data_IF_991986679815
#
_entry.id   IF_991986679815
#
_cell.length_a   1.000
_cell.length_b   1.000
_cell.length_c   1.000
_cell.angle_alpha   90.00
_cell.angle_beta   90.00
_cell.angle_gamma   90.00
#
_symmetry.space_group_name_H-M   'P 1'
#
loop_
_entity.id
_entity.type
_entity.pdbx_description
1 polymer ?
#
# COMPACT_ATOMS: atom_id res chain seq x y z
N UNK A 1 33.42 -6.56 -35.68
CA UNK A 1 32.58 -6.51 -34.46
C UNK A 1 31.65 -5.26 -34.33
N UNK A 2 30.90 -5.56 -34.87
CA UNK A 2 29.51 -3.95 -34.86
C UNK A 2 29.30 -3.28 -33.52
N UNK A 3 30.17 -2.49 -33.02
CA UNK A 3 29.73 -2.10 -31.46
C UNK A 3 28.17 -2.33 -31.11
N UNK A 4 27.53 -2.97 -30.51
CA UNK A 4 26.29 -3.23 -29.88
C UNK A 4 26.32 -2.01 -28.68
N UNK A 5 26.92 -1.30 -28.62
CA UNK A 5 26.69 0.09 -27.63
C UNK A 5 25.08 0.52 -28.20
N UNK A 6 24.49 0.74 -27.00
CA UNK A 6 22.69 2.04 -27.41
C UNK A 6 23.63 2.96 -27.67
N UNK A 7 23.28 3.89 -29.04
CA UNK A 7 23.32 4.97 -29.38
C UNK A 7 23.31 5.98 -28.37
N UNK A 8 24.18 7.09 -27.96
CA UNK A 8 23.72 7.90 -26.97
C UNK A 8 22.19 8.68 -26.24
N UNK A 9 21.64 8.61 -28.00
CA UNK A 9 20.19 9.29 -28.21
C UNK A 9 19.35 8.15 -27.51
N UNK A 10 19.24 6.66 -26.96
CA UNK A 10 18.85 6.10 -26.98
C UNK A 10 18.97 5.54 -25.07
N UNK A 11 19.57 6.61 -24.66
CA UNK A 11 19.90 5.86 -23.51
C UNK A 11 19.04 6.48 -22.44
N UNK A 12 18.56 6.10 -21.21
CA UNK A 12 17.94 6.30 -20.49
C UNK A 12 18.00 7.56 -19.48
N UNK A 13 19.39 7.90 -19.65
CA UNK A 13 19.66 9.18 -19.11
C UNK A 13 21.32 10.03 -20.46
N UNK A 14 21.63 11.35 -19.38
CA UNK A 14 22.29 12.26 -19.99
C UNK A 14 23.42 11.09 -19.93
N UNK A 15 24.02 11.07 -21.00
CA UNK A 15 25.79 10.25 -20.89
C UNK A 15 26.85 11.11 -20.25
N UNK A 16 26.90 12.68 -19.92
CA UNK A 16 27.39 13.49 -19.25
C UNK A 16 27.23 13.28 -18.05
N UNK A 17 26.57 12.96 -17.16
CA UNK A 17 25.94 12.66 -15.99
C UNK A 17 26.82 11.43 -15.32
N UNK A 18 27.22 10.40 -16.37
CA UNK A 18 28.24 9.36 -16.19
C UNK A 18 29.56 9.68 -16.52
N UNK A 19 30.28 10.59 -17.27
CA UNK A 19 31.24 10.42 -18.04
C UNK A 19 32.40 10.92 -17.10
N UNK A 20 32.91 11.52 -16.33
CA UNK A 20 33.68 11.58 -15.35
C UNK A 20 33.49 10.28 -13.96
N UNK A 21 32.65 9.55 -14.22
CA UNK A 21 32.45 8.49 -13.72
C UNK A 21 33.22 6.91 -13.76
N UNK A 22 33.26 5.72 -12.71
CA UNK A 22 33.66 4.84 -12.93
C UNK A 22 32.33 3.82 -13.73
N UNK A 23 31.67 4.65 -14.17
CA UNK A 23 30.21 3.79 -14.21
C UNK A 23 30.77 3.62 -16.34
N UNK A 24 30.98 2.74 -16.73
CA UNK A 24 30.84 2.37 -18.55
C UNK A 24 29.40 2.20 -19.22
N UNK A 25 29.44 3.16 -19.54
CA UNK A 25 27.71 3.43 -20.12
C UNK A 25 27.86 2.07 -21.24
N UNK A 26 28.79 1.96 -21.58
CA UNK A 26 29.09 1.01 -23.05
C UNK A 26 29.10 -0.96 -22.49
N UNK A 27 28.89 -0.80 -21.22
CA UNK A 27 29.31 -2.53 -20.80
C UNK A 27 28.27 -2.19 -19.66
N UNK A 28 27.54 -1.45 -19.09
CA UNK A 28 26.35 -1.86 -17.70
C UNK A 28 25.29 -2.08 -18.27
N UNK A 29 24.28 -2.90 -17.54
CA UNK A 29 22.54 -2.98 -17.52
C UNK A 29 22.27 -1.80 -16.91
N UNK A 30 21.20 -1.46 -17.45
CA UNK A 30 20.42 0.26 -16.74
C UNK A 30 19.00 -0.09 -16.26
N UNK A 31 18.43 -0.14 -15.78
CA UNK A 31 16.60 0.07 -15.53
C UNK A 31 16.35 1.62 -15.21
N UNK A 32 15.12 1.99 -15.71
CA UNK A 32 14.98 3.36 -15.34
C UNK A 32 13.38 2.98 -14.22
N UNK A 33 13.70 3.69 -13.02
CA UNK A 33 12.67 3.63 -11.89
C UNK A 33 11.36 5.08 -12.84
N UNK A 34 10.11 4.42 -12.97
CA UNK A 34 9.25 5.49 -13.00
C UNK A 34 9.31 6.39 -11.14
N UNK A 35 8.64 7.62 -11.88
CA UNK A 35 8.65 8.31 -10.63
C UNK A 35 7.17 8.22 -9.75
N UNK A 36 6.34 7.81 -10.59
CA UNK A 36 5.24 7.38 -10.11
C UNK A 36 4.64 5.52 -9.55
N UNK A 37 6.09 4.92 -10.12
CA UNK A 37 6.23 4.05 -8.88
C UNK A 37 6.58 3.71 -7.37
N UNK A 38 5.88 2.78 -6.80
CA UNK A 38 6.05 2.80 -5.16
C UNK A 38 7.53 2.50 -4.75
N UNK A 39 8.37 1.38 -5.80
CA UNK A 39 9.62 1.39 -5.69
C UNK A 39 10.51 3.11 -5.46
N UNK A 40 10.06 3.74 -6.32
CA UNK A 40 10.91 5.38 -6.43
C UNK A 40 11.42 6.00 -4.85
N UNK A 41 10.20 6.20 -4.17
CA UNK A 41 11.04 6.53 -2.68
C UNK A 41 11.73 5.46 -1.92
N UNK A 42 11.25 4.74 -2.00
CA UNK A 42 11.91 3.57 -1.29
C UNK A 42 13.23 3.08 -1.57
N UNK A 43 13.59 3.20 -3.25
CA UNK A 43 14.86 3.16 -3.90
C UNK A 43 15.95 4.14 -3.41
N UNK A 44 15.58 4.97 -3.23
CA UNK A 44 15.66 6.63 -2.80
C UNK A 44 16.47 6.57 -1.39
N UNK A 45 15.41 6.08 -0.16
CA UNK A 45 15.78 5.98 1.20
C UNK A 45 16.77 5.04 1.37
N UNK A 46 16.72 3.66 0.57
CA UNK A 46 17.97 2.86 0.43
C UNK A 46 18.61 3.13 0.46
N UNK A 47 19.43 3.65 -0.99
CA UNK A 47 20.65 4.40 -1.41
C UNK A 47 21.06 5.24 -0.20
N UNK A 48 20.41 6.00 0.62
CA UNK A 48 20.57 7.18 1.43
C UNK A 48 21.46 6.49 2.19
N UNK A 49 20.98 5.43 3.17
CA UNK A 49 21.73 4.69 3.89
C UNK A 49 22.52 3.41 3.31
N UNK A 50 23.02 2.91 2.51
CA UNK A 50 23.71 2.03 1.92
C UNK A 50 25.04 2.34 0.80
N UNK A 51 25.27 3.77 0.90
CA UNK A 51 26.33 4.04 0.22
C UNK A 51 27.94 3.73 0.49
N UNK A 52 28.31 3.30 -0.69
CA UNK A 52 29.88 2.31 -0.40
C UNK A 52 30.95 3.68 -0.17
N UNK A 53 30.75 4.84 -0.05
CA UNK A 53 31.74 6.28 0.58
C UNK A 53 31.05 7.24 0.92
N UNK A 54 31.40 7.73 1.74
CA UNK A 54 30.78 9.10 2.80
C UNK A 54 30.73 10.73 1.32
N UNK A 55 32.30 10.13 0.75
CA UNK A 55 32.15 10.66 -0.64
C UNK A 55 31.16 10.42 -1.41
N UNK A 56 30.45 9.48 -1.59
CA UNK A 56 29.29 9.07 -2.72
C UNK A 56 28.21 10.31 -2.06
N UNK A 57 28.03 10.69 -0.89
CA UNK A 57 26.98 11.17 -0.71
C UNK A 57 26.98 12.74 -1.16
N UNK A 58 26.92 13.38 -2.34
CA UNK A 58 26.73 14.52 -2.43
C UNK A 58 25.91 15.49 -2.99
N UNK A 59 24.81 14.21 -2.51
CA UNK A 59 23.62 15.23 -2.84
C UNK A 59 22.79 14.64 -1.81
N UNK A 60 21.34 15.50 -1.26
CA UNK A 60 20.68 15.09 -0.60
C UNK A 60 19.12 15.84 -0.64
N UNK A 61 18.31 15.45 0.04
CA UNK A 61 17.33 15.75 0.15
C UNK A 61 16.28 15.31 1.64
N UNK A 62 16.26 16.64 2.19
CA UNK A 62 15.01 16.43 3.66
C UNK A 62 13.51 16.12 3.10
N UNK A 63 12.67 15.62 3.49
CA UNK A 63 11.26 15.44 3.65
C UNK A 63 10.85 15.44 4.90
N UNK A 64 10.44 16.66 5.46
CA UNK A 64 9.55 16.38 6.77
C UNK A 64 8.36 15.52 6.57
N UNK A 65 8.12 14.85 7.85
CA UNK A 65 6.57 14.05 7.63
C UNK A 65 6.21 14.79 9.27
N UNK A 66 4.39 15.02 9.00
CA UNK A 66 3.47 15.29 10.20
C UNK A 66 3.51 13.65 10.67
N UNK A 67 3.39 13.53 12.01
CA UNK A 67 3.15 12.43 12.87
C UNK A 67 1.45 12.81 12.80
N UNK A 68 0.88 12.06 11.99
CA UNK A 68 -0.62 12.12 12.79
C UNK A 68 -1.49 11.35 13.36
N UNK A 69 -1.64 12.26 14.73
CA UNK A 69 -2.32 12.00 15.70
C UNK A 69 -3.77 11.83 15.63
N UNK A 70 -4.82 10.94 16.22
CA UNK A 70 -5.82 10.47 16.09
C UNK A 70 -6.56 11.87 15.90
N UNK A 71 -8.05 12.06 15.43
CA UNK A 71 -9.22 12.74 15.08
C UNK A 71 -9.90 11.93 15.75
N UNK A 72 -10.31 11.86 17.21
CA UNK A 72 -11.60 11.27 18.06
C UNK A 72 -10.73 10.99 19.34
N UNK A 73 -10.53 12.49 19.71
CA UNK A 73 -10.68 12.42 21.11
C UNK A 73 -10.41 14.43 21.48
N UNK A 74 -11.66 15.08 21.93
CA UNK A 74 -11.57 16.69 22.27
C UNK A 74 -10.58 15.95 24.00
N UNK A 75 -9.77 16.19 23.55
CA UNK A 75 -8.38 17.04 24.69
C UNK A 75 -7.72 17.70 24.46
N UNK A 76 -7.70 19.16 24.40
CA UNK A 76 -6.68 20.01 24.69
C UNK A 76 -5.65 19.74 25.70
N UNK A 77 -3.70 19.51 25.82
CA UNK A 77 -3.19 19.82 26.32
C UNK A 77 -1.72 19.00 25.81
N UNK A 78 -0.98 20.48 25.31
CA UNK A 78 0.50 19.96 25.26
C UNK A 78 0.95 18.01 25.24
N UNK A 79 1.35 17.91 23.60
CA UNK A 79 1.99 17.14 23.31
C UNK A 79 3.38 17.53 22.26
N UNK A 80 4.41 17.36 22.27
CA UNK A 80 5.45 17.97 21.34
C UNK A 80 5.20 17.74 19.52
N UNK A 81 4.80 18.34 18.82
CA UNK A 81 4.54 17.87 17.79
C UNK A 81 5.66 17.07 16.96
N UNK A 82 6.30 16.20 17.37
CA UNK A 82 7.83 15.34 16.85
C UNK A 82 7.82 15.40 15.28
N UNK A 83 7.68 16.45 14.58
CA UNK A 83 8.07 16.05 12.74
C UNK A 83 8.76 15.53 12.62
N UNK A 84 9.12 14.25 12.14
CA UNK A 84 10.04 13.65 11.61
C UNK A 84 10.45 14.14 10.43
N UNK A 85 12.24 13.75 10.05
CA UNK A 85 12.75 14.62 8.93
C UNK A 85 13.70 13.09 8.45
N UNK A 86 12.97 12.55 7.02
CA UNK A 86 13.65 11.85 6.25
C UNK A 86 14.56 12.06 5.49
N UNK A 87 15.91 11.54 5.32
CA UNK A 87 16.33 11.91 4.69
C UNK A 87 16.10 11.24 3.48
N UNK A 88 16.22 11.54 2.41
CA UNK A 88 16.38 10.70 0.93
C UNK A 88 17.79 11.40 -0.29
N UNK A 89 18.08 10.08 -1.19
CA UNK A 89 19.20 10.74 -1.91
C UNK A 89 19.13 11.81 -3.16
N UNK A 90 19.64 12.45 -2.99
CA UNK A 90 19.30 14.03 -3.90
C UNK A 90 19.55 13.70 -5.59
N UNK A 91 19.36 14.62 -6.14
CA UNK A 91 20.00 14.52 -7.31
C UNK A 91 21.76 14.17 -7.63
N UNK A 92 22.25 13.29 -8.37
CA UNK A 92 23.30 12.81 -8.86
C UNK A 92 23.72 11.51 -9.41
N UNK A 93 25.00 11.07 -9.20
CA UNK A 93 25.29 10.10 -9.21
C UNK A 93 25.69 9.70 -7.93
N UNK A 94 24.98 8.45 -7.57
CA UNK A 94 25.74 7.67 -6.52
C UNK A 94 25.90 5.69 -6.18
N UNK A 95 26.33 6.10 -5.41
CA UNK A 95 27.02 4.21 -5.77
C UNK A 95 26.78 3.87 -4.03
N UNK A 96 25.91 2.78 -4.28
CA UNK A 96 25.83 2.19 -2.87
C UNK A 96 26.22 0.57 -3.45
N UNK A 97 26.23 0.24 -1.97
CA UNK A 97 25.70 -1.79 -2.01
C UNK A 97 24.85 -2.34 -1.86
N UNK A 98 24.31 -3.38 -2.16
CA UNK A 98 23.30 -4.06 -1.77
C UNK A 98 24.16 -5.78 -1.98
N UNK A 99 23.92 -6.00 -0.96
CA UNK A 99 24.65 -7.94 -0.91
C UNK A 99 25.70 -7.83 -0.81
N UNK A 100 26.60 -8.50 -1.76
CA UNK A 100 27.84 -8.36 -2.08
C UNK A 100 28.18 -7.67 -3.74
N UNK A 101 26.90 -7.00 -3.66
CA UNK A 101 26.92 -6.37 -5.84
C UNK A 101 27.58 -4.95 -4.87
N UNK A 102 27.90 -3.96 -6.04
CA UNK A 102 28.38 -2.52 -5.91
C UNK A 102 27.19 -1.96 -7.32
N UNK A 103 26.61 -1.08 -6.67
CA UNK A 103 25.34 -0.45 -7.58
C UNK A 103 25.20 1.03 -7.98
N UNK A 104 25.31 1.62 -8.82
CA UNK A 104 24.79 2.98 -8.54
C UNK A 104 23.53 3.49 -9.08
N UNK A 105 23.06 4.40 -8.87
CA UNK A 105 21.47 5.04 -8.67
C UNK A 105 21.84 6.82 -9.46
N UNK A 106 21.15 6.68 -10.35
CA UNK A 106 21.22 8.74 -10.74
C UNK A 106 20.16 8.57 -10.98
N UNK A 107 19.91 9.81 -10.04
CA UNK A 107 18.70 11.02 -10.07
C UNK A 107 18.92 11.94 -11.13
N UNK A 108 18.20 12.48 -11.99
CA UNK A 108 18.40 13.31 -12.83
C UNK A 108 17.40 14.22 -13.35
N UNK A 109 17.17 15.71 -13.72
CA UNK A 109 16.24 16.32 -14.51
C UNK A 109 16.45 16.61 -15.57
N UNK A 110 15.67 15.62 -16.46
CA UNK A 110 15.85 15.87 -18.18
C UNK A 110 15.02 16.61 -18.78
N UNK A 111 15.13 17.49 -19.66
CA UNK A 111 14.20 18.49 -20.91
C UNK A 111 14.39 19.37 -20.10
N UNK A 112 13.48 20.51 -21.33
CA UNK A 112 13.44 21.89 -20.73
C UNK A 112 12.00 21.71 -19.57
N UNK A 113 11.72 22.50 -18.48
CA UNK A 113 10.61 22.63 -17.96
C UNK A 113 9.44 22.71 -18.57
N UNK A 114 8.48 21.89 -18.49
CA UNK A 114 7.26 22.01 -18.94
C UNK A 114 6.08 22.90 -17.68
N UNK A 115 5.14 23.21 -17.95
CA UNK A 115 4.03 23.83 -16.62
C UNK A 115 3.05 22.68 -17.01
N UNK A 116 2.60 22.66 -15.90
CA UNK A 116 1.42 22.14 -15.60
C UNK A 116 0.61 22.92 -14.97
N UNK A 117 -0.97 22.39 -14.72
CA UNK A 117 -1.61 23.34 -14.04
C UNK A 117 -1.44 24.31 -12.68
N UNK A 118 -0.04 23.44 -12.37
CA UNK A 118 0.13 24.20 -10.94
C UNK A 118 1.01 24.70 -10.90
N UNK A 119 2.70 23.68 -11.19
CA UNK A 119 4.00 24.29 -11.57
C UNK A 119 4.75 23.86 -12.64
N UNK A 120 5.52 24.81 -12.90
CA UNK A 120 6.33 24.02 -13.78
C UNK A 120 7.70 22.99 -13.40
N UNK A 121 7.37 21.66 -13.43
CA UNK A 121 7.99 20.81 -13.76
C UNK A 121 8.98 20.51 -14.94
N UNK A 122 9.96 19.60 -13.99
CA UNK A 122 10.80 18.96 -15.24
C UNK A 122 10.37 17.27 -14.82
N UNK A 123 11.18 16.73 -16.19
CA UNK A 123 11.12 15.09 -16.05
C UNK A 123 12.10 14.92 -14.64
N UNK A 124 11.78 14.29 -13.54
CA UNK A 124 12.55 13.54 -12.66
C UNK A 124 12.51 12.26 -13.15
N UNK A 125 13.72 11.79 -13.13
CA UNK A 125 14.49 10.38 -13.83
C UNK A 125 15.30 9.72 -12.54
N UNK A 126 14.54 8.39 -12.43
CA UNK A 126 15.76 7.50 -11.16
C UNK A 126 16.29 6.97 -12.30
N UNK A 127 17.33 6.03 -12.36
CA UNK A 127 18.02 5.16 -13.56
C UNK A 127 18.99 4.32 -12.15
N UNK A 128 18.75 3.06 -12.09
CA UNK A 128 19.83 1.90 -11.57
C UNK A 128 20.77 1.40 -12.78
N UNK A 129 21.99 0.97 -12.31
CA UNK A 129 22.69 1.04 -13.32
C UNK A 129 24.02 -0.54 -12.73
N UNK A 130 23.25 -1.73 -13.20
CA UNK A 130 25.18 -2.72 -12.55
C UNK A 130 25.92 -3.11 -13.62
N UNK A 131 26.82 -3.20 -13.17
CA UNK A 131 28.35 -2.86 -13.81
C UNK A 131 27.94 -4.29 -14.96
N UNK A 132 28.52 -4.43 -16.11
CA UNK A 132 28.31 -5.57 -17.50
C UNK A 132 27.02 -6.13 -18.11
N UNK A 133 26.86 -6.43 -18.73
CA UNK A 133 25.68 -6.53 -19.70
C UNK A 133 24.57 -7.83 -19.46
N UNK A 134 23.30 -8.24 -19.03
CA UNK A 134 22.93 -8.84 -18.52
C UNK A 134 22.90 -9.41 -17.34
N UNK A 135 22.90 -8.10 -16.40
CA UNK A 135 22.47 -8.20 -14.95
C UNK A 135 21.34 -7.65 -14.48
N UNK A 136 20.21 -7.69 -15.36
CA UNK A 136 19.03 -7.51 -15.05
C UNK A 136 18.17 -8.56 -14.12
N UNK A 137 18.67 -9.08 -13.70
CA UNK A 137 18.35 -9.84 -12.71
C UNK A 137 18.45 -9.51 -11.13
N UNK A 138 19.69 -8.99 -11.22
CA UNK A 138 20.34 -8.80 -9.91
C UNK A 138 19.28 -7.17 -9.85
N UNK A 139 19.23 -6.19 -10.43
CA UNK A 139 18.97 -4.78 -10.91
C UNK A 139 17.10 -5.21 -10.37
N UNK A 140 16.44 -6.28 -10.56
CA UNK A 140 15.32 -6.70 -10.28
C UNK A 140 15.50 -7.44 -9.21
N UNK A 141 16.09 -8.44 -8.90
CA UNK A 141 16.13 -8.41 -7.15
C UNK A 141 16.39 -7.67 -6.15
N UNK A 142 17.13 -6.68 -6.75
CA UNK A 142 17.25 -5.68 -5.52
C UNK A 142 15.76 -5.01 -5.55
N UNK A 143 15.22 -4.06 -6.48
CA UNK A 143 13.76 -3.60 -6.80
C UNK A 143 13.03 -4.56 -6.00
N UNK A 144 12.98 -5.72 -6.17
CA UNK A 144 11.71 -6.49 -5.44
C UNK A 144 12.14 -6.75 -3.43
N UNK A 145 13.55 -6.43 -3.34
CA UNK A 145 13.90 -7.02 -1.85
C UNK A 145 13.78 -6.07 -1.48
N UNK A 146 14.09 -4.44 -1.51
CA UNK A 146 13.42 -3.32 -1.20
C UNK A 146 11.60 -2.97 -1.08
N UNK A 147 11.08 -3.07 -2.34
CA UNK A 147 9.17 -3.26 -2.19
C UNK A 147 9.41 -4.52 -0.85
N UNK A 148 9.79 -5.74 -0.98
CA UNK A 148 9.55 -6.95 0.32
C UNK A 148 9.77 -6.21 1.65
N UNK A 149 10.77 -5.42 1.97
CA UNK A 149 11.24 -4.99 3.13
C UNK A 149 10.15 -3.81 3.27
N UNK A 150 9.97 -3.16 2.58
CA UNK A 150 8.51 -2.08 2.97
C UNK A 150 7.42 -2.77 3.40
N UNK A 151 7.14 -3.86 2.74
CA UNK A 151 5.48 -4.73 2.75
C UNK A 151 6.33 -5.75 3.73
N UNK A 152 7.38 -5.64 4.80
CA UNK A 152 7.47 -6.86 5.86
C UNK A 152 6.47 -6.22 7.18
N UNK A 153 6.06 -6.93 7.62
CA UNK A 153 5.50 -6.83 9.00
C UNK A 153 6.38 -6.56 9.51
N UNK A 154 6.73 -5.66 10.50
CA UNK A 154 7.49 -5.00 12.23
C UNK A 154 7.28 -6.39 13.30
N UNK A 155 7.94 -6.85 13.76
CA UNK A 155 7.36 -7.96 15.00
C UNK A 155 7.05 -6.72 15.89
N UNK A 156 6.06 -6.77 16.48
CA UNK A 156 4.85 -6.06 17.12
C UNK A 156 4.36 -5.00 16.60
N UNK A 157 4.43 -4.95 15.25
CA UNK A 157 3.76 -3.45 14.93
C UNK A 157 3.01 -3.87 13.27
N UNK A 158 2.26 -3.39 12.96
CA UNK A 158 1.29 -3.10 11.39
C UNK A 158 1.67 -1.98 11.10
N UNK A 159 1.85 -2.34 9.26
CA UNK A 159 1.49 -0.55 8.77
C UNK A 159 0.23 -0.05 8.51
N UNK A 160 -0.33 0.70 8.64
CA UNK A 160 -1.72 1.39 7.89
C UNK A 160 -1.36 2.40 6.82
N UNK A 161 -2.35 1.88 5.80
CA UNK A 161 -2.14 2.58 3.96
C UNK A 161 -3.23 2.70 3.84
N UNK A 162 -3.08 4.17 2.99
CA UNK A 162 -4.23 4.62 2.39
C UNK A 162 -3.93 4.96 1.24
N UNK A 163 -4.89 4.90 0.06
CA UNK A 163 -4.58 5.18 -1.80
C UNK A 163 -4.02 6.45 -2.16
N UNK A 164 -3.50 6.90 -2.46
CA UNK A 164 -2.87 8.15 -3.08
C UNK A 164 -2.84 8.11 -4.33
N UNK A 165 -4.30 9.30 -4.68
CA UNK A 165 -4.88 9.29 -6.14
C UNK A 165 -3.62 10.08 -7.07
N UNK A 166 -3.01 10.87 -6.15
CA UNK A 166 -1.97 12.21 -6.77
C UNK A 166 -0.22 10.43 -7.54
N UNK A 167 -0.30 10.19 -6.29
CA UNK A 167 1.40 8.99 -6.89
C UNK A 167 0.54 7.54 -7.46
N UNK A 168 -0.60 7.14 -7.38
CA UNK A 168 -1.32 5.75 -7.57
C UNK A 168 -0.36 4.75 -7.11
N UNK A 169 -0.47 4.67 -5.67
CA UNK A 169 0.08 3.49 -4.68
C UNK A 169 -0.66 3.98 -3.56
N UNK A 170 -0.14 2.89 -2.93
CA UNK A 170 -0.58 2.50 -1.82
C UNK A 170 0.76 2.95 -0.44
N UNK A 171 0.31 4.33 0.34
CA UNK A 171 1.02 5.00 1.11
C UNK A 171 0.94 4.89 2.29
N UNK A 172 1.90 4.26 3.31
CA UNK A 172 1.79 4.05 4.70
C UNK A 172 2.07 5.43 5.28
N UNK A 173 0.49 5.17 5.73
CA UNK A 173 0.54 6.38 6.59
C UNK A 173 0.64 6.50 8.01
N UNK A 174 0.42 5.55 8.64
CA UNK A 174 0.98 5.26 10.13
C UNK A 174 1.17 3.52 10.18
N UNK A 175 2.41 3.63 11.47
CA UNK A 175 2.84 2.22 11.98
C UNK A 175 2.32 2.51 13.51
N UNK A 176 1.10 1.67 13.54
CA UNK A 176 0.78 1.15 14.58
C UNK A 176 0.92 -0.13 15.77
N UNK A 177 0.89 -0.14 16.84
CA UNK A 177 1.36 -1.04 17.70
C UNK A 177 0.91 -2.32 18.08
N UNK A 178 0.74 -3.81 17.58
CA UNK A 178 0.01 -4.74 17.53
C UNK A 178 -1.08 -4.63 18.28
N UNK A 179 -2.23 -4.78 18.56
CA UNK A 179 -3.27 -4.65 19.48
C UNK A 179 -3.47 -6.05 20.03
N UNK A 180 -3.70 -6.48 20.92
CA UNK A 180 -3.87 -7.92 21.30
C UNK A 180 -5.35 -7.85 21.24
N UNK A 181 -5.91 -9.17 20.56
CA UNK A 181 -7.60 -9.54 20.56
C UNK A 181 -8.30 -9.23 21.76
N UNK A 182 -7.46 -9.49 23.06
CA UNK A 182 -7.79 -9.38 24.69
C UNK A 182 -8.84 -8.04 24.48
N UNK A 183 -8.06 -7.08 24.34
CA UNK A 183 -8.49 -5.86 24.13
C UNK A 183 -9.71 -5.49 23.37
N UNK A 184 -10.44 -6.01 22.70
CA UNK A 184 -11.80 -6.06 21.80
C UNK A 184 -12.96 -6.66 22.65
N UNK A 185 -14.14 -6.04 22.88
CA UNK A 185 -14.43 -6.32 23.74
C UNK A 185 -15.82 -6.92 23.13
N UNK A 186 -16.29 -7.99 22.50
CA UNK A 186 -17.27 -8.65 21.77
C UNK A 186 -17.89 -9.80 22.33
N UNK A 187 -18.80 -10.32 22.05
CA UNK A 187 -19.57 -11.47 22.76
C UNK A 187 -18.87 -12.60 22.32
N UNK A 188 -18.12 -13.59 23.27
CA UNK A 188 -16.99 -14.71 23.58
C UNK A 188 -17.63 -15.46 22.15
N UNK A 189 -18.16 -16.17 22.03
CA UNK A 189 -19.04 -16.80 20.24
C UNK A 189 -18.42 -16.26 19.03
N UNK A 190 -19.07 -14.78 19.38
CA UNK A 190 -18.62 -14.39 17.83
C UNK A 190 -17.21 -13.87 17.26
N UNK A 191 -16.49 -13.39 18.89
CA UNK A 191 -14.96 -13.38 18.58
C UNK A 191 -14.38 -14.61 18.30
N UNK A 192 -14.38 -15.61 19.07
CA UNK A 192 -13.92 -17.19 18.90
C UNK A 192 -14.31 -17.53 17.19
N UNK A 193 -15.77 -17.39 16.60
CA UNK A 193 -15.98 -17.52 15.27
C UNK A 193 -15.64 -16.81 14.30
N UNK A 194 -14.78 -15.59 14.55
CA UNK A 194 -14.26 -14.74 13.63
C UNK A 194 -12.74 -15.03 13.70
N UNK A 195 -12.15 -15.50 14.92
CA UNK A 195 -10.53 -15.84 14.80
C UNK A 195 -10.42 -16.96 14.34
N UNK A 196 -11.26 -18.10 14.67
CA UNK A 196 -11.62 -19.30 13.72
C UNK A 196 -11.43 -19.31 12.58
N UNK A 197 -12.53 -18.59 11.99
CA UNK A 197 -12.75 -18.27 10.45
C UNK A 197 -11.22 -17.68 9.92
N UNK A 198 -10.56 -16.77 10.61
CA UNK A 198 -9.73 -15.50 10.18
C UNK A 198 -8.59 -17.01 9.92
N UNK A 199 -8.04 -18.01 11.14
CA UNK A 199 -6.89 -18.40 10.96
C UNK A 199 -7.23 -20.05 10.07
N UNK A 200 -8.37 -19.93 10.16
CA UNK A 200 -8.36 -21.15 9.12
C UNK A 200 -7.97 -20.73 7.24
N UNK A 201 -8.72 -19.42 7.31
CA UNK A 201 -8.51 -18.85 6.25
C UNK A 201 -7.06 -18.59 5.53
N UNK A 202 -6.19 -18.07 6.32
CA UNK A 202 -5.02 -17.87 6.33
C UNK A 202 -4.07 -18.95 6.50
N UNK A 203 -4.27 -20.54 6.09
CA UNK A 203 -3.42 -21.89 6.66
C UNK A 203 -3.19 -21.80 5.28
N UNK A 204 -2.13 -22.46 4.53
CA UNK A 204 -1.44 -23.26 3.27
C UNK A 204 -2.59 -24.41 2.52
N UNK A 205 -3.43 -25.30 3.79
CA UNK A 205 -4.49 -25.92 3.34
C UNK A 205 -5.46 -25.61 2.80
N UNK A 206 -6.14 -24.36 3.21
CA UNK A 206 -7.44 -23.40 2.77
C UNK A 206 -6.75 -22.76 1.27
N UNK A 207 -5.50 -22.44 1.49
CA UNK A 207 -4.74 -21.59 0.27
C UNK A 207 -5.30 -22.70 -1.11
N UNK A 208 -4.54 -23.69 -0.48
CA UNK A 208 -4.27 -25.45 -1.52
C UNK A 208 -5.77 -25.25 -1.89
N UNK A 209 -7.37 -25.59 -1.00
CA UNK A 209 -8.42 -25.86 -1.30
C UNK A 209 -9.05 -24.77 -2.15
N UNK A 210 -8.87 -23.36 -2.08
CA UNK A 210 -9.40 -22.55 -3.14
C UNK A 210 -8.59 -22.50 -4.45
N UNK A 211 -7.18 -22.62 -4.68
CA UNK A 211 -6.72 -22.81 -5.81
C UNK A 211 -7.11 -24.10 -6.70
N UNK A 212 -7.43 -25.47 -6.06
CA UNK A 212 -7.71 -26.67 -6.63
C UNK A 212 -8.64 -26.82 -7.21
N UNK A 213 -9.77 -25.77 -6.43
CA UNK A 213 -11.06 -25.69 -6.94
C UNK A 213 -11.43 -24.34 -8.30
N UNK A 214 -10.44 -23.93 -8.47
CA UNK A 214 -10.46 -22.29 -8.93
C UNK A 214 -11.71 -21.66 -8.22
N UNK A 215 -11.55 -21.52 -7.17
CA UNK A 215 -12.50 -20.45 -6.08
C UNK A 215 -11.33 -19.30 -5.84
N UNK A 216 -11.78 -17.80 -6.29
CA UNK A 216 -11.04 -17.00 -5.73
C UNK A 216 -10.71 -16.86 -4.73
N UNK A 217 -9.37 -16.63 -4.16
CA UNK A 217 -8.81 -17.01 -3.08
C UNK A 217 -9.29 -15.58 -1.88
N UNK A 218 -9.96 -15.43 -1.65
CA UNK A 218 -10.43 -13.80 -0.78
C UNK A 218 -11.87 -14.32 0.30
N UNK A 219 -11.82 -14.02 1.13
CA UNK A 219 -12.50 -13.86 2.33
C UNK A 219 -13.22 -12.30 2.40
N UNK A 220 -14.41 -11.85 2.64
CA UNK A 220 -15.25 -10.91 2.72
C UNK A 220 -15.97 -11.14 4.34
N UNK A 221 -15.88 -9.87 5.08
CA UNK A 221 -16.28 -9.48 6.36
C UNK A 221 -17.37 -8.53 6.05
N UNK A 222 -18.60 -8.43 6.57
CA UNK A 222 -19.36 -6.85 6.97
C UNK A 222 -19.49 -6.80 8.20
N UNK A 223 -18.86 -5.94 8.86
CA UNK A 223 -18.83 -5.41 10.08
C UNK A 223 -19.97 -4.41 9.96
N UNK A 224 -20.85 -4.30 10.80
CA UNK A 224 -22.02 -3.30 10.43
C UNK A 224 -22.67 -2.91 12.47
N UNK A 225 -23.19 -1.75 12.23
CA UNK A 225 -24.07 -1.68 13.54
C UNK A 225 -23.72 -0.04 13.93
N UNK A 226 -23.72 0.12 15.63
CA UNK A 226 -23.93 1.36 15.92
C UNK A 226 -22.62 2.49 15.68
N UNK A 227 -22.57 3.54 15.31
CA UNK A 227 -21.45 4.03 15.45
C UNK A 227 -20.37 3.98 16.90
N UNK A 228 -18.99 4.32 16.43
CA UNK A 228 -18.36 4.09 18.27
C UNK A 228 -18.51 3.00 18.66
N UNK A 229 -18.67 1.41 17.99
CA UNK A 229 -18.73 0.51 19.15
C UNK A 229 -17.71 -0.53 19.08
N UNK A 230 -16.46 0.25 18.07
CA UNK A 230 -15.46 -0.75 17.86
C UNK A 230 -15.45 -1.51 16.73
N UNK A 231 -15.87 -1.06 15.55
CA UNK A 231 -15.58 -2.19 14.16
C UNK A 231 -14.19 -1.71 13.74
N UNK A 232 -13.66 -0.52 13.63
CA UNK A 232 -12.48 -0.82 13.62
C UNK A 232 -11.27 -0.92 14.18
N UNK A 233 -11.25 -0.54 15.64
CA UNK A 233 -11.03 -1.18 16.73
C UNK A 233 -10.84 -2.74 16.34
N UNK A 234 -11.73 -3.51 16.07
CA UNK A 234 -11.70 -5.29 15.40
C UNK A 234 -10.94 -5.38 14.56
N UNK A 235 -11.01 -4.43 13.41
CA UNK A 235 -9.85 -4.27 12.28
C UNK A 235 -8.05 -4.36 12.77
N UNK A 236 -8.13 -3.41 13.71
CA UNK A 236 -6.68 -3.39 14.06
C UNK A 236 -6.41 -4.53 14.74
N UNK A 237 -7.20 -5.28 15.74
CA UNK A 237 -6.76 -6.18 16.76
C UNK A 237 -6.42 -7.57 15.56
N UNK A 238 -7.59 -8.15 14.49
CA UNK A 238 -7.49 -8.51 13.47
C UNK A 238 -6.15 -8.90 12.59
N UNK A 239 -5.76 -7.52 12.05
CA UNK A 239 -4.81 -7.03 11.61
C UNK A 239 -3.46 -7.70 12.10
N UNK A 240 -3.39 -7.19 13.49
CA UNK A 240 -2.73 -7.72 14.86
C UNK A 240 -2.44 -9.50 14.59
N UNK A 241 -3.32 -10.17 14.80
CA UNK A 241 -3.68 -11.28 15.15
C UNK A 241 -3.33 -12.29 13.63
N UNK A 242 -3.40 -11.93 12.56
CA UNK A 242 -2.87 -12.70 11.25
C UNK A 242 -1.15 -12.17 11.07
N UNK A 243 -1.29 -11.13 11.60
CA UNK A 243 0.00 -10.65 11.11
C UNK A 243 0.32 -9.77 9.60
N UNK A 244 -0.84 -8.92 9.53
CA UNK A 244 -0.92 -8.40 8.30
C UNK A 244 -1.01 -6.84 8.40
N UNK A 245 -1.13 -6.12 7.29
CA UNK A 245 -0.83 -4.65 7.10
C UNK A 245 -2.57 -4.21 6.66
N UNK A 246 -2.98 -3.12 7.02
CA UNK A 246 -4.24 -2.69 7.38
C UNK A 246 -4.17 -1.65 5.91
N UNK A 247 -4.74 -1.73 4.71
CA UNK A 247 -5.36 -1.31 3.71
C UNK A 247 -6.56 -0.26 3.67
N UNK A 248 -6.77 1.05 3.92
CA UNK A 248 -8.30 1.92 4.20
C UNK A 248 -8.31 2.41 2.69
N UNK A 249 -9.58 2.07 2.19
CA UNK A 249 -10.28 2.85 0.69
C UNK A 249 -11.37 3.49 1.08
N UNK A 250 -11.37 4.52 0.96
CA UNK A 250 -12.50 5.43 1.10
C UNK A 250 -13.40 5.67 -0.80
N UNK A 251 -14.40 5.00 -0.75
CA UNK A 251 -15.06 4.46 -1.75
C UNK A 251 -16.28 5.57 -2.24
N UNK A 252 -16.10 6.34 -1.56
CA UNK A 252 -17.07 8.22 -1.67
C UNK A 252 -16.19 9.00 -2.46
N UNK A 253 -14.75 8.62 -2.92
CA UNK A 253 -13.79 9.53 -3.20
C UNK A 253 -14.39 9.93 -4.78
N UNK A 254 -14.50 11.53 -5.33
CA UNK A 254 -14.50 12.03 -6.01
C UNK A 254 -14.26 11.43 -7.10
N UNK A 255 -13.20 11.33 -7.25
CA UNK A 255 -11.75 10.50 -8.46
C UNK A 255 -12.03 9.36 -8.80
N UNK A 256 -12.83 8.52 -7.98
CA UNK A 256 -12.68 7.32 -7.75
C UNK A 256 -13.90 6.63 -8.88
N UNK A 257 -13.54 5.99 -9.72
CA UNK A 257 -14.23 5.23 -10.81
C UNK A 257 -13.76 3.40 -10.66
N UNK A 258 -14.32 2.88 -11.82
CA UNK A 258 -14.86 1.38 -11.96
C UNK A 258 -13.32 0.52 -12.20
N UNK A 259 -12.09 1.56 -12.68
CA UNK A 259 -11.17 1.09 -13.61
C UNK A 259 -10.43 1.32 -12.67
N UNK A 260 -9.97 2.44 -11.98
CA UNK A 260 -9.33 3.13 -10.62
C UNK A 260 -9.76 2.02 -9.52
N UNK A 261 -10.72 1.56 -9.18
CA UNK A 261 -10.99 0.20 -8.07
C UNK A 261 -10.14 -0.92 -8.01
N UNK A 262 -10.49 -1.18 -9.82
CA UNK A 262 -9.70 -2.43 -10.06
C UNK A 262 -8.54 -2.36 -9.95
N UNK A 263 -7.65 -1.09 -10.51
CA UNK A 263 -6.51 -0.95 -10.24
C UNK A 263 -5.92 -0.73 -8.77
N UNK A 264 -6.31 -0.11 -8.19
CA UNK A 264 -6.27 0.03 -6.69
C UNK A 264 -6.00 -1.43 -5.70
N UNK A 265 -7.14 -2.08 -6.15
CA UNK A 265 -7.06 -3.32 -5.56
C UNK A 265 -5.84 -4.41 -6.19
N UNK A 266 -5.71 -4.54 -7.43
CA UNK A 266 -4.32 -5.17 -8.10
C UNK A 266 -3.25 -4.28 -7.50
N UNK A 267 -3.19 -2.95 -6.84
CA UNK A 267 -1.85 -3.18 -6.42
C UNK A 267 -1.59 -3.39 -4.73
N UNK A 268 -2.84 -4.06 -4.24
CA UNK A 268 -2.58 -4.22 -2.44
C UNK A 268 -1.58 -4.94 -2.13
N UNK A 269 -0.65 -4.06 -1.05
CA UNK A 269 0.52 -5.28 -0.82
C UNK A 269 -0.06 -6.39 -0.19
N UNK A 270 0.87 -7.51 -0.76
CA UNK A 270 0.72 -8.52 0.24
C UNK A 270 0.69 -8.82 1.86
N UNK A 271 -0.29 -9.53 2.01
CA UNK A 271 -0.77 -10.18 3.81
C UNK A 271 -1.31 -8.30 4.56
N UNK A 272 -2.11 -8.26 3.55
CA UNK A 272 -3.00 -7.24 3.71
C UNK A 272 -4.39 -7.03 4.02
N UNK A 273 -5.17 -6.54 4.93
CA UNK A 273 -6.41 -6.60 5.08
C UNK A 273 -6.83 -4.87 3.94
N UNK A 274 -7.88 -5.51 3.37
CA UNK A 274 -8.57 -4.03 2.64
C UNK A 274 -9.33 -3.92 3.66
N UNK A 275 -9.88 -2.59 3.57
CA UNK A 275 -10.89 -1.65 4.34
C UNK A 275 -11.36 -0.94 3.63
N UNK A 276 -13.03 -1.43 3.31
CA UNK A 276 -14.10 -0.36 2.42
C UNK A 276 -14.41 0.03 3.50
N UNK A 277 -14.78 1.50 3.69
CA UNK A 277 -15.10 2.05 5.01
C UNK A 277 -16.21 3.13 4.85
N UNK A 278 -17.44 2.52 5.11
CA UNK A 278 -18.58 3.49 5.00
C UNK A 278 -19.06 3.06 3.84
N UNK A 279 -19.59 1.99 3.19
CA UNK A 279 -20.35 1.67 2.25
C UNK A 279 -21.42 2.03 1.93
N UNK A 280 -22.45 1.96 2.53
CA UNK A 280 -23.57 2.61 3.42
C UNK A 280 -23.49 4.74 2.44
N UNK A 281 -22.27 5.38 2.64
CA UNK A 281 -22.52 6.34 2.41
C UNK A 281 -21.99 7.09 0.53
N UNK A 282 -21.40 5.32 0.16
CA UNK A 282 -21.39 5.66 -1.56
C UNK A 282 -22.80 4.97 -1.95
N UNK A 283 -23.61 4.49 -1.75
CA UNK A 283 -24.74 3.94 -2.03
C UNK A 283 -25.71 3.70 -1.40
N UNK A 284 -26.91 3.69 -2.03
CA UNK A 284 -28.11 3.44 -1.57
C UNK A 284 -28.55 1.85 -1.30
N UNK A 285 -29.69 1.40 -0.78
CA UNK A 285 -30.25 0.44 -1.56
C UNK A 285 -30.78 -0.44 -3.25
N UNK A 286 -31.30 1.17 -3.80
CA UNK A 286 -31.56 1.30 -4.82
C UNK A 286 -30.59 1.11 -5.75
N UNK A 287 -29.19 0.86 -5.14
CA UNK A 287 -27.97 1.03 -6.07
C UNK A 287 -27.80 2.60 -6.78
N UNK A 288 -28.54 3.99 -6.56
CA UNK A 288 -28.27 4.97 -6.41
C UNK A 288 -27.09 5.63 -5.78
N UNK A 289 -26.20 6.05 -6.26
CA UNK A 289 -25.13 6.98 -5.84
C UNK A 289 -25.55 7.99 -4.63
N UNK A 290 -25.08 8.40 -3.61
CA UNK A 290 -25.50 9.56 -2.91
C UNK A 290 -24.28 10.56 -2.67
N UNK A 291 -23.48 10.59 -3.45
CA UNK A 291 -22.24 11.10 -4.04
C UNK A 291 -22.83 11.72 -5.18
N UNK A 292 -23.07 12.80 -5.65
CA UNK A 292 -23.31 13.41 -7.14
C UNK A 292 -22.27 13.34 -8.28
N UNK A 293 -21.01 13.59 -7.73
CA UNK A 293 -20.12 13.73 -8.08
C UNK A 293 -19.17 11.96 -8.41
N UNK A 294 -19.65 11.18 -7.78
CA UNK A 294 -18.63 9.87 -7.78
C UNK A 294 -18.93 9.31 -9.07
N UNK A 295 -17.95 8.80 -9.83
CA UNK A 295 -17.76 8.01 -10.65
C UNK A 295 -17.86 6.51 -10.69
N UNK A 296 -17.90 6.04 -9.36
CA UNK A 296 -17.86 4.54 -9.05
C UNK A 296 -19.14 4.47 -9.29
N UNK A 297 -19.00 3.33 -9.88
CA UNK A 297 -20.43 2.46 -10.52
C UNK A 297 -20.46 1.40 -8.78
N UNK A 298 -22.51 1.17 -9.08
CA UNK A 298 -22.69 -0.40 -7.97
C UNK A 298 -22.17 -1.51 -8.86
N UNK A 299 -22.24 -1.38 -10.26
CA UNK A 299 -21.72 -2.77 -10.47
C UNK A 299 -20.28 -2.70 -10.60
N UNK A 300 -19.06 -1.40 -10.71
CA UNK A 300 -17.77 -1.45 -10.60
C UNK A 300 -17.35 -2.18 -9.37
N UNK A 301 -17.83 -1.55 -8.22
CA UNK A 301 -17.53 -2.14 -6.91
C UNK A 301 -18.20 -3.56 -7.11
N UNK A 302 -19.06 -4.00 -7.02
CA UNK A 302 -19.13 -5.84 -7.54
C UNK A 302 -18.54 -6.65 -8.14
N UNK A 303 -17.87 -5.69 -9.53
CA UNK A 303 -16.90 -6.17 -10.13
C UNK A 303 -15.42 -6.32 -9.54
N UNK A 304 -15.55 -5.22 -8.99
CA UNK A 304 -14.02 -5.05 -8.36
C UNK A 304 -13.68 -6.27 -7.18
N UNK A 305 -15.01 -6.33 -6.14
CA UNK A 305 -14.97 -7.41 -5.13
C UNK A 305 -14.68 -8.83 -6.07
N UNK A 306 -15.62 -8.85 -6.75
CA UNK A 306 -15.78 -10.51 -7.80
C UNK A 306 -14.00 -10.31 -8.13
N UNK A 307 -13.83 -9.66 -8.62
CA UNK A 307 -12.82 -9.67 -9.82
C UNK A 307 -11.10 -10.43 -9.88
N UNK A 308 -11.15 -11.66 -10.50
CA UNK A 308 -9.95 -11.86 -11.49
C UNK A 308 -8.86 -11.60 -11.79
N UNK A 309 -8.39 -10.21 -10.91
CA UNK A 309 -7.13 -9.59 -10.83
C UNK A 309 -6.45 -9.44 -9.11
N UNK A 310 -7.08 -9.65 -8.37
CA UNK A 310 -6.26 -10.04 -6.79
C UNK A 310 -5.39 -10.75 -6.46
N UNK A 311 -4.31 -10.68 -6.30
CA UNK A 311 -3.26 -11.90 -5.48
C UNK A 311 -3.53 -12.47 -4.74
N UNK A 312 -3.28 -13.60 -4.63
CA UNK A 312 -3.93 -14.74 -3.67
C UNK A 312 -4.05 -14.54 -2.03
N UNK A 313 -5.09 -14.42 -1.71
CA UNK A 313 -5.09 -14.36 -0.43
C UNK A 313 -5.42 -13.15 0.32
N UNK A 314 -6.22 -12.45 0.24
CA UNK A 314 -7.00 -10.59 0.34
C UNK A 314 -7.77 -11.31 1.55
N UNK A 315 -7.63 -10.74 2.50
CA UNK A 315 -9.28 -10.40 3.74
C UNK A 315 -9.91 -9.22 3.37
N UNK A 316 -11.16 -8.86 2.77
CA UNK A 316 -12.01 -7.83 2.56
C UNK A 316 -12.65 -7.79 3.92
N UNK A 317 -12.57 -6.54 4.05
CA UNK A 317 -13.60 -5.93 5.30
C UNK A 317 -14.32 -4.52 4.83
N UNK A 318 -15.28 -4.63 4.97
CA UNK A 318 -16.79 -3.73 4.55
C UNK A 318 -17.05 -3.29 6.10
N UNK A 319 -17.56 -2.33 5.84
CA UNK A 319 -17.94 -1.26 7.12
C UNK A 319 -18.96 -0.41 7.08
N UNK A 320 -20.31 -0.51 7.83
CA UNK A 320 -21.19 -0.06 7.39
C UNK A 320 -22.39 0.10 9.15
N UNK A 321 -22.45 1.42 9.01
CA UNK A 321 -23.80 1.94 10.24
C UNK A 321 -24.99 1.17 9.66
N UNK A 322 -25.26 1.20 8.40
CA UNK A 322 -26.77 1.14 8.25
C UNK A 322 -27.01 -0.78 6.85
N UNK A 323 -27.13 -1.85 7.77
CA UNK A 323 -27.14 -3.25 6.89
C UNK A 323 -28.10 -3.29 6.14
N UNK A 324 -29.49 -2.69 6.66
CA UNK A 324 -30.50 -2.88 5.66
C UNK A 324 -30.90 -1.33 4.54
N UNK A 325 -29.93 -1.06 4.81
CA UNK A 325 -29.36 0.23 3.05
C UNK A 325 -28.30 -0.55 2.08
N UNK A 326 -28.10 -1.89 2.61
CA UNK A 326 -27.10 -2.40 1.18
C UNK A 326 -27.98 -3.57 0.38
N UNK A 327 -27.62 -3.66 -0.48
CA UNK A 327 -27.88 -4.11 -1.42
C UNK A 327 -27.74 -5.66 -1.45
N UNK A 328 -28.88 -6.97 -1.27
CA UNK A 328 -28.63 -8.28 -0.99
C UNK A 328 -27.43 -9.24 -1.87
N UNK A 329 -27.62 -8.07 -3.47
CA UNK A 329 -26.32 -8.62 -4.38
C UNK A 329 -24.66 -8.42 -3.46
N UNK A 330 -24.26 -7.50 -3.16
CA UNK A 330 -23.48 -7.04 -2.53
C UNK A 330 -22.55 -7.96 -1.31
N UNK A 331 -24.07 -8.39 -0.60
CA UNK A 331 -23.74 -8.68 0.68
C UNK A 331 -23.94 -10.89 0.59
N UNK A 332 -23.90 -10.90 -0.75
CA UNK A 332 -23.87 -12.35 -1.02
C UNK A 332 -22.89 -13.02 -0.82
N UNK A 333 -22.45 -14.24 0.00
CA UNK A 333 -21.78 -15.69 -0.09
C UNK A 333 -20.77 -15.42 -1.55
N UNK A 334 -19.49 -15.20 -0.98
CA UNK A 334 -18.51 -15.53 -2.28
C UNK A 334 -18.03 -13.77 -2.54
N UNK A 335 -18.74 -12.54 -1.87
CA UNK A 335 -18.51 -11.49 -1.84
C UNK A 335 -18.13 -10.62 -0.12
N UNK A 336 -19.30 -11.53 0.37
CA UNK A 336 -19.18 -11.22 1.88
C UNK A 336 -19.14 -12.85 2.90
N UNK A 337 -18.88 -13.55 3.47
CA UNK A 337 -18.82 -14.45 3.90
C UNK A 337 -18.99 -14.42 5.51
N UNK A 338 -18.85 -13.71 6.26
CA UNK A 338 -19.19 -13.68 7.68
C UNK A 338 -19.58 -12.30 8.12
N UNK A 339 -20.51 -12.30 8.88
CA UNK A 339 -21.24 -10.86 9.42
C UNK A 339 -21.42 -10.72 10.22
N UNK A 340 -20.72 -9.53 11.11
CA UNK A 340 -20.37 -9.38 12.30
C UNK A 340 -21.42 -7.65 12.61
N UNK A 341 -22.65 -8.09 13.68
CA UNK A 341 -23.55 -7.62 13.87
C UNK A 341 -22.56 -6.43 14.99
N UNK A 342 -22.15 -5.04 15.25
CA UNK A 342 -21.96 -4.34 16.64
C UNK A 342 -22.99 -3.58 17.37
N UNK A 343 -23.52 -4.07 18.24
CA UNK A 343 -24.51 -3.60 19.29
C UNK A 343 -24.03 -2.72 19.83
N UNK A 344 -25.26 -2.13 20.97
CA UNK A 344 -24.86 -1.29 21.98
C UNK A 344 -24.18 -2.61 23.17
N UNK A 345 -23.51 -2.08 24.02
CA UNK A 345 -22.62 -2.84 24.71
C UNK A 345 -23.64 -3.84 25.34
N UNK A 346 -23.72 -5.00 25.68
CA UNK A 346 -24.17 -5.85 26.51
C UNK A 346 -24.11 -5.78 27.89
N UNK A 347 -24.45 -6.26 28.97
CA UNK A 347 -24.44 -6.56 30.29
C UNK A 347 -23.08 -7.25 30.67
N UNK A 348 -22.90 -8.30 29.88
CA UNK A 348 -22.05 -9.03 29.58
C UNK A 348 -21.21 -8.61 29.36
N UNK A 349 -20.35 -8.12 28.00
CA UNK A 349 -19.68 -6.94 27.64
C UNK A 349 -19.38 -6.09 28.64
N UNK A 350 -20.52 -5.17 29.17
CA UNK A 350 -19.68 -4.20 30.32
C UNK A 350 -19.16 -5.06 31.78
N UNK A 351 -19.24 -6.04 32.01
CA UNK A 351 -18.64 -6.66 32.86
C UNK A 351 -16.90 -6.93 32.50
N UNK A 352 -16.88 -7.13 31.18
CA UNK A 352 -15.38 -7.54 30.83
C UNK A 352 -14.83 -6.58 30.63
N UNK A 353 -15.13 -5.39 30.24
CA UNK A 353 -14.70 -3.86 30.07
C UNK A 353 -13.90 -3.41 31.72
#
# INVERSE_FOLDING_TARGET
>A
MVSTAIPCSLLPFDPSAVSSSAVDAANSTFVRVSSKDKSYALILAYVATHLVSKDDHRSFEVRAGKKSYDSDSDNDDDDDDKTTSSIVVGFGLHRFTWQQHTLHCLRQSLGTPVGTREEAVRLENLVLMAPQLGNESILRAFVDAVVAASEATTDGFFSVYRWSHYEWCWNKVQSLQSRPMATVVLPALVKESIIDDVENFVTDECKAFYETHGIPYKRGYLFHGVPGSGKTSLIQALASHCNRHVCMLQISHPNLNDDYLQTIISRLPPRSILVLEDIDAAFTKDRKKKVEHSSLTFSGLLNALDGVGGHDGHLVVLTTNFRDQLDDALIRNGRVDVHVAFAHASPDQMADM
#
